data_IF_813207246105
#
_entry.id   IF_813207246105
#
_cell.length_a   1.000
_cell.length_b   1.000
_cell.length_c   1.000
_cell.angle_alpha   90.00
_cell.angle_beta   90.00
_cell.angle_gamma   90.00
#
_symmetry.space_group_name_H-M   'P 1'
#
loop_
_entity.id
_entity.type
_entity.pdbx_description
1 polymer ?
#
# COMPACT_ATOMS: atom_id res chain seq x y z
N UNK A 1 6.84 -26.80 62.09
CA UNK A 1 7.75 -26.68 60.49
C UNK A 1 6.64 -26.12 59.68
N UNK A 2 6.08 -24.90 59.13
CA UNK A 2 5.65 -24.57 57.58
C UNK A 2 6.30 -23.96 56.37
N UNK A 3 5.66 -24.63 55.25
CA UNK A 3 7.17 -24.55 54.52
C UNK A 3 6.68 -23.45 53.05
N UNK A 4 7.76 -22.66 53.47
CA UNK A 4 7.56 -21.32 52.27
C UNK A 4 7.85 -22.04 51.37
N UNK A 5 6.86 -21.51 50.21
CA UNK A 5 7.16 -21.43 48.71
C UNK A 5 7.15 -20.29 48.34
N UNK A 6 8.77 -20.41 47.36
CA UNK A 6 9.43 -19.69 46.59
C UNK A 6 8.72 -19.53 45.27
N UNK A 7 7.84 -18.50 45.49
CA UNK A 7 6.95 -18.41 44.17
C UNK A 7 8.11 -17.51 42.78
N UNK A 8 8.49 -18.47 41.63
CA UNK A 8 9.51 -18.22 40.73
C UNK A 8 9.05 -17.39 39.87
N UNK A 9 8.50 -15.60 39.65
CA UNK A 9 8.61 -15.05 38.83
C UNK A 9 8.83 -15.34 37.87
N UNK A 10 8.08 -15.69 36.80
CA UNK A 10 8.78 -16.11 35.70
C UNK A 10 8.53 -14.44 34.38
N UNK A 11 9.31 -13.51 34.08
CA UNK A 11 9.25 -12.67 33.75
C UNK A 11 9.37 -12.91 32.18
N UNK A 12 7.68 -13.45 31.35
CA UNK A 12 7.81 -13.05 30.09
C UNK A 12 8.07 -12.09 29.30
N UNK A 13 8.95 -11.75 28.84
CA UNK A 13 9.52 -11.66 27.54
C UNK A 13 8.78 -11.17 26.64
N UNK A 14 7.59 -10.30 26.48
CA UNK A 14 6.19 -10.35 25.87
C UNK A 14 6.89 -9.69 23.98
N UNK A 15 7.52 -10.16 23.21
CA UNK A 15 7.75 -10.16 21.99
C UNK A 15 6.52 -9.74 20.97
N UNK A 16 6.31 -8.18 21.01
CA UNK A 16 5.02 -7.81 20.47
C UNK A 16 5.01 -8.11 18.85
N UNK A 17 4.51 -8.87 18.08
CA UNK A 17 4.63 -9.12 16.93
C UNK A 17 4.75 -7.81 16.26
N UNK A 18 5.79 -7.75 15.34
CA UNK A 18 5.95 -6.75 14.53
C UNK A 18 4.69 -6.50 13.92
N UNK A 19 4.06 -5.10 13.82
CA UNK A 19 2.94 -4.35 13.13
C UNK A 19 3.36 -4.78 11.30
N UNK A 20 3.04 -5.41 10.86
CA UNK A 20 3.06 -6.25 9.81
C UNK A 20 1.98 -5.33 8.92
N UNK A 21 3.30 -4.21 8.27
CA UNK A 21 2.79 -2.93 7.42
C UNK A 21 2.17 -3.25 6.19
N UNK A 22 0.68 -2.45 5.70
CA UNK A 22 0.64 -2.66 4.00
C UNK A 22 2.03 -2.50 2.89
N UNK A 23 2.32 -2.38 1.97
CA UNK A 23 2.96 -1.50 1.31
C UNK A 23 3.49 -0.41 2.58
N UNK A 24 4.46 -0.06 3.13
CA UNK A 24 4.98 0.70 3.89
C UNK A 24 5.10 2.35 3.68
N UNK A 25 4.47 3.20 4.11
CA UNK A 25 4.97 4.49 4.02
C UNK A 25 6.31 4.66 4.70
N UNK A 26 7.34 4.97 4.14
CA UNK A 26 8.41 5.29 4.13
C UNK A 26 9.02 7.00 4.88
N UNK A 27 7.90 7.69 3.73
CA UNK A 27 8.26 9.30 3.92
C UNK A 27 7.33 9.95 3.58
N UNK A 28 7.38 11.46 3.54
CA UNK A 28 6.37 12.54 2.87
C UNK A 28 7.64 13.34 2.32
N UNK A 29 7.05 13.39 0.46
CA UNK A 29 7.49 14.40 0.40
C UNK A 29 8.77 14.06 -0.18
N UNK A 30 9.43 12.90 -0.34
CA UNK A 30 10.49 12.45 -0.89
C UNK A 30 10.75 13.01 -2.36
N UNK A 31 12.15 12.81 -2.33
CA UNK A 31 12.51 13.46 -3.34
C UNK A 31 13.56 12.59 -3.94
N UNK A 32 14.27 11.91 -5.39
CA UNK A 32 14.99 11.02 -5.70
C UNK A 32 15.58 9.92 -4.90
N UNK A 33 14.37 9.40 -4.59
CA UNK A 33 14.82 8.00 -4.03
C UNK A 33 15.44 7.17 -4.69
N UNK A 34 15.98 6.18 -3.50
CA UNK A 34 17.00 5.17 -3.79
C UNK A 34 16.49 3.88 -3.44
N UNK A 35 16.66 2.45 -4.36
CA UNK A 35 16.37 1.43 -3.58
C UNK A 35 17.73 0.27 -3.43
N UNK A 36 18.09 0.33 -2.54
CA UNK A 36 18.96 -1.19 -2.49
C UNK A 36 18.09 -2.55 -1.79
N UNK A 37 18.86 -3.53 -2.49
CA UNK A 37 18.39 -4.97 -1.60
C UNK A 37 19.13 -5.50 -1.82
N UNK A 38 19.70 -6.49 -0.02
CA UNK A 38 20.40 -7.00 0.46
C UNK A 38 20.26 -8.56 0.22
N UNK A 39 20.86 -9.54 -0.26
CA UNK A 39 20.48 -10.93 -0.31
C UNK A 39 19.64 -11.57 0.60
N UNK A 40 20.26 -11.43 2.22
CA UNK A 40 19.80 -11.32 3.05
C UNK A 40 17.79 -11.12 3.48
N UNK A 41 17.68 -10.30 2.32
CA UNK A 41 15.97 -9.71 2.04
C UNK A 41 15.44 -8.34 2.92
N UNK A 42 16.69 -7.65 3.46
CA UNK A 42 16.35 -6.39 3.70
C UNK A 42 16.57 -5.50 2.47
N UNK A 43 16.02 -4.14 3.38
CA UNK A 43 16.37 -2.84 2.03
C UNK A 43 16.27 -1.98 2.44
N UNK A 44 17.31 -0.96 1.79
CA UNK A 44 17.73 0.55 2.35
C UNK A 44 16.54 1.58 1.38
N UNK A 45 17.09 2.13 1.41
CA UNK A 45 15.53 2.93 0.94
C UNK A 45 16.14 4.84 0.94
N UNK A 46 16.77 5.48 0.45
CA UNK A 46 17.22 6.98 0.54
C UNK A 46 16.65 7.50 0.25
N UNK A 47 16.39 8.65 0.62
CA UNK A 47 15.76 10.06 0.16
C UNK A 47 16.02 11.43 0.21
N UNK A 48 15.74 12.70 0.09
CA UNK A 48 15.88 13.86 0.23
C UNK A 48 14.52 14.30 0.41
N UNK A 49 14.70 15.38 1.00
CA UNK A 49 13.31 15.84 1.92
C UNK A 49 13.94 17.48 2.37
N UNK A 50 12.83 18.38 2.40
CA UNK A 50 13.26 19.66 3.40
C UNK A 50 14.08 19.26 4.77
N UNK A 51 15.08 19.24 5.29
CA UNK A 51 15.97 19.01 6.13
C UNK A 51 17.24 18.26 6.00
N UNK A 52 17.15 17.78 4.44
CA UNK A 52 18.05 17.65 3.52
C UNK A 52 18.19 15.60 3.48
N UNK A 53 19.25 14.84 3.60
CA UNK A 53 19.22 13.50 2.85
C UNK A 53 18.98 12.65 3.94
N UNK A 54 18.15 11.50 4.10
CA UNK A 54 17.19 10.67 5.05
C UNK A 54 17.48 8.85 4.50
N UNK A 55 17.80 8.29 5.60
CA UNK A 55 18.16 6.57 4.65
C UNK A 55 16.70 6.08 5.89
N UNK A 56 16.21 5.08 5.20
CA UNK A 56 15.40 3.80 6.20
C UNK A 56 16.47 2.05 5.58
N UNK A 57 16.32 1.52 6.76
CA UNK A 57 16.82 -0.14 6.85
C UNK A 57 15.62 -0.55 6.62
N UNK A 58 14.94 -1.26 5.54
CA UNK A 58 13.41 -1.89 5.53
C UNK A 58 14.40 -3.61 6.25
N UNK A 59 13.75 -4.20 7.64
CA UNK A 59 14.45 -5.44 7.58
C UNK A 59 13.55 -6.16 7.30
N UNK A 60 13.84 -7.00 6.88
CA UNK A 60 13.21 -8.77 6.77
C UNK A 60 11.59 -8.81 6.87
N UNK A 61 11.51 -8.94 8.44
CA UNK A 61 9.94 -8.99 9.02
C UNK A 61 9.56 -7.76 8.93
N UNK A 62 10.05 -6.44 8.58
CA UNK A 62 9.16 -5.01 8.13
C UNK A 62 9.06 -4.20 8.78
N UNK A 63 9.99 -4.30 10.01
CA UNK A 63 10.28 -3.22 10.53
C UNK A 63 11.39 -2.06 9.96
N UNK A 64 11.18 -0.84 11.03
CA UNK A 64 11.92 -0.16 9.95
C UNK A 64 13.13 0.89 11.17
N UNK A 65 14.23 1.14 10.60
CA UNK A 65 14.78 2.23 11.08
C UNK A 65 15.51 3.08 10.19
N UNK A 66 15.16 3.92 10.55
CA UNK A 66 15.43 5.32 10.25
C UNK A 66 16.89 6.17 10.50
N UNK A 67 17.70 6.35 9.26
CA UNK A 67 19.01 6.96 9.35
C UNK A 67 20.03 5.64 9.59
N UNK A 68 19.09 4.51 9.08
CA UNK A 68 20.92 3.38 9.54
C UNK A 68 20.87 3.05 7.75
N UNK A 69 21.88 2.43 8.07
CA UNK A 69 22.11 2.36 6.52
C UNK A 69 22.85 0.87 6.05
N UNK A 70 22.88 -0.28 4.95
CA UNK A 70 22.92 -1.31 4.77
C UNK A 70 24.70 -1.87 4.34
N UNK A 71 26.01 -2.16 5.17
CA UNK A 71 27.17 -2.53 4.44
C UNK A 71 27.23 -4.09 3.30
N UNK A 72 26.32 -4.39 3.31
CA UNK A 72 26.07 -5.62 2.36
C UNK A 72 25.57 -4.89 0.93
N UNK A 73 26.21 -5.43 -0.33
CA UNK A 73 25.73 -5.16 -1.60
C UNK A 73 24.91 -5.37 -1.82
N UNK A 74 24.23 -4.38 -2.95
CA UNK A 74 23.05 -4.39 -3.42
C UNK A 74 22.98 -5.67 -4.51
N UNK A 75 22.11 -6.80 -4.25
CA UNK A 75 22.04 -7.59 -5.15
C UNK A 75 20.98 -7.55 -5.97
N UNK A 76 20.41 -6.25 -5.72
CA UNK A 76 19.23 -6.25 -7.16
C UNK A 76 19.43 -5.52 -8.29
N UNK A 77 18.44 -5.38 -9.36
CA UNK A 77 18.39 -4.80 -10.41
C UNK A 77 17.52 -4.20 -11.12
N UNK A 78 17.28 -3.23 -11.36
CA UNK A 78 16.12 -2.42 -12.66
C UNK A 78 15.68 -3.40 -12.93
N UNK A 79 13.95 -3.57 -13.14
CA UNK A 79 13.41 -4.41 -14.00
C UNK A 79 12.32 -4.49 -14.65
N UNK A 80 11.69 -4.10 -15.45
CA UNK A 80 10.74 -4.09 -16.43
C UNK A 80 9.39 -4.87 -16.65
N UNK A 81 9.94 -6.37 -15.95
CA UNK A 81 9.22 -7.80 -16.10
C UNK A 81 7.66 -8.25 -15.33
N UNK A 82 6.93 -6.55 -14.47
CA UNK A 82 6.04 -6.33 -13.74
C UNK A 82 5.85 -4.90 -13.97
N UNK A 83 4.59 -4.38 -14.12
CA UNK A 83 4.19 -2.81 -14.59
C UNK A 83 3.40 -2.58 -13.20
N UNK A 84 4.17 -1.61 -12.38
CA UNK A 84 4.17 -0.95 -10.77
C UNK A 84 3.13 0.41 -11.39
N UNK A 85 1.66 0.49 -11.42
CA UNK A 85 2.02 2.18 -10.82
C UNK A 85 2.36 2.90 -10.16
N UNK A 86 2.55 4.11 -10.69
CA UNK A 86 3.33 5.40 -10.13
C UNK A 86 4.43 5.13 -9.42
N UNK A 87 4.83 3.97 -9.96
CA UNK A 87 6.64 3.37 -8.96
C UNK A 87 7.43 4.73 -9.78
N UNK A 88 8.42 4.83 -8.82
CA UNK A 88 9.72 5.37 -8.85
C UNK A 88 10.76 4.64 -8.86
N UNK A 89 10.87 3.27 -8.84
CA UNK A 89 11.62 2.38 -8.73
C UNK A 89 10.81 1.09 -8.91
N UNK A 90 11.61 0.12 -9.47
CA UNK A 90 10.79 -1.67 -9.76
C UNK A 90 12.55 -2.10 -9.65
N UNK A 91 12.38 -2.90 -9.31
CA UNK A 91 13.99 -4.06 -9.03
C UNK A 91 13.41 -5.59 -8.26
N UNK A 92 14.18 -6.22 -9.02
CA UNK A 92 14.21 -7.80 -9.08
C UNK A 92 15.38 -8.11 -8.38
N UNK A 93 15.26 -9.18 -7.64
CA UNK A 93 16.76 -10.22 -7.11
C UNK A 93 17.16 -11.27 -8.05
N UNK A 94 17.82 -12.05 -8.23
CA UNK A 94 18.25 -13.83 -8.25
C UNK A 94 16.91 -14.30 -8.43
N UNK A 95 16.43 -15.12 -7.36
CA UNK A 95 15.58 -15.25 -6.34
C UNK A 95 14.38 -14.99 -7.15
N UNK A 96 14.05 -14.07 -8.03
CA UNK A 96 12.87 -13.93 -8.33
C UNK A 96 11.79 -12.80 -7.41
N UNK A 97 12.31 -12.85 -6.35
CA UNK A 97 11.50 -11.07 -5.45
C UNK A 97 11.16 -10.04 -6.30
N UNK A 98 10.55 -9.82 -6.10
CA UNK A 98 10.18 -7.85 -6.37
C UNK A 98 10.23 -6.98 -5.40
N UNK A 99 10.65 -5.76 -6.22
CA UNK A 99 11.01 -4.72 -4.82
C UNK A 99 10.06 -3.44 -5.54
N UNK A 100 9.74 -2.41 -5.16
CA UNK A 100 9.03 -1.25 -5.92
C UNK A 100 9.34 -0.08 -4.79
N UNK A 101 9.71 1.17 -5.35
CA UNK A 101 9.30 2.24 -4.77
C UNK A 101 8.29 2.90 -5.25
N UNK A 102 6.73 3.74 -4.85
CA UNK A 102 5.82 4.16 -5.63
C UNK A 102 5.31 5.33 -4.80
N UNK A 103 5.39 6.63 -5.36
CA UNK A 103 4.56 8.01 -5.05
C UNK A 103 3.08 8.43 -5.29
N UNK A 104 2.42 8.79 -4.34
CA UNK A 104 1.25 8.97 -4.61
C UNK A 104 0.55 9.69 -2.80
N UNK A 105 -0.72 10.45 -3.79
CA UNK A 105 -1.15 10.96 -2.37
C UNK A 105 -2.47 10.23 -1.72
N UNK A 106 -2.55 10.17 -0.69
CA UNK A 106 -3.69 9.10 -0.20
C UNK A 106 -5.12 9.98 0.16
N UNK A 107 -4.77 11.33 0.68
CA UNK A 107 -5.34 11.91 1.20
C UNK A 107 -6.04 13.36 0.41
N UNK A 108 -6.60 13.96 0.44
CA UNK A 108 -7.17 15.08 -0.66
C UNK A 108 -5.66 16.62 -0.45
N UNK A 109 -5.86 16.58 1.13
CA UNK A 109 -5.04 17.43 1.34
C UNK A 109 -3.72 16.83 1.97
N UNK A 110 -3.61 15.87 2.10
CA UNK A 110 -2.40 14.96 2.61
C UNK A 110 -1.05 14.94 1.57
N UNK A 111 -0.26 14.80 2.04
CA UNK A 111 1.71 14.95 1.55
C UNK A 111 1.43 13.58 0.70
N UNK A 112 2.27 13.64 -0.41
CA UNK A 112 2.97 12.70 -1.07
C UNK A 112 3.73 11.60 -0.43
N UNK A 113 3.25 10.52 -0.11
CA UNK A 113 3.77 9.32 0.48
C UNK A 113 4.95 8.71 -0.26
N UNK A 114 6.08 8.22 -0.09
CA UNK A 114 6.91 7.38 -0.31
C UNK A 114 6.24 6.23 0.05
N UNK A 115 6.43 4.98 -0.41
CA UNK A 115 5.54 3.84 -0.31
C UNK A 115 6.83 2.67 -0.68
N UNK A 116 6.74 1.31 0.21
CA UNK A 116 7.74 0.54 -0.42
C UNK A 116 6.81 -0.53 -0.15
N UNK A 117 7.71 -1.33 -1.08
CA UNK A 117 6.46 -2.51 -1.40
C UNK A 117 7.71 -4.01 -1.50
N UNK A 118 7.37 -4.77 -1.43
CA UNK A 118 8.02 -6.01 -2.04
C UNK A 118 7.04 -7.32 -2.39
N UNK A 119 7.01 -8.13 -3.18
CA UNK A 119 6.66 -9.39 -3.17
C UNK A 119 6.81 -10.62 -3.99
N UNK A 120 5.94 -11.52 -4.77
CA UNK A 120 6.60 -12.21 -5.45
C UNK A 120 5.69 -12.57 -6.41
N UNK A 121 5.87 -12.72 -7.97
CA UNK A 121 4.91 -13.00 -8.91
C UNK A 121 3.67 -11.93 -9.15
N UNK A 122 2.61 -12.00 -9.31
CA UNK A 122 1.58 -11.21 -9.61
C UNK A 122 1.76 -9.99 -8.78
N UNK A 123 1.55 -8.53 -9.46
CA UNK A 123 1.53 -7.55 -8.72
C UNK A 123 -0.11 -7.36 -7.84
N UNK A 124 -0.32 -6.45 -7.16
CA UNK A 124 -1.66 -6.30 -6.92
C UNK A 124 -2.53 -5.30 -7.95
N UNK A 125 -3.78 -5.83 -7.82
CA UNK A 125 -4.74 -6.27 -9.39
C UNK A 125 -6.10 -5.01 -9.05
N UNK A 126 -6.15 -3.81 -9.41
CA UNK A 126 -7.17 -3.14 -9.24
C UNK A 126 -8.07 -3.09 -10.24
N UNK A 127 -9.60 -3.19 -10.72
CA UNK A 127 -9.75 -3.21 -11.67
C UNK A 127 -11.20 -1.97 -12.02
N UNK A 128 -11.44 -1.45 -12.48
CA UNK A 128 -12.62 0.03 -12.57
C UNK A 128 -13.04 0.19 -13.52
N UNK A 129 -14.37 0.39 -13.45
CA UNK A 129 -15.87 0.60 -14.24
C UNK A 129 -16.41 1.66 -13.93
N UNK A 130 -17.39 2.43 -14.85
CA UNK A 130 -17.74 2.93 -14.50
C UNK A 130 -19.92 2.10 -15.25
N UNK A 131 -20.79 2.16 -14.67
CA UNK A 131 -21.76 1.34 -15.03
C UNK A 131 -22.85 2.34 -14.56
N UNK A 132 -23.30 2.74 -15.89
CA UNK A 132 -24.77 3.57 -16.24
C UNK A 132 -25.98 2.56 -16.06
N UNK A 133 -27.08 2.91 -15.46
CA UNK A 133 -27.37 4.35 -14.34
C UNK A 133 -28.50 4.07 -13.79
N UNK A 134 -28.65 4.01 -12.83
CA UNK A 134 -29.88 4.08 -11.57
C UNK A 134 -29.89 5.67 -11.39
N UNK A 135 -31.01 6.20 -11.75
CA UNK A 135 -31.70 7.61 -10.96
C UNK A 135 -30.57 8.08 -11.67
N UNK A 136 -30.28 8.74 -13.36
CA UNK A 136 -29.58 9.12 -13.46
C UNK A 136 -28.09 9.79 -13.08
N UNK A 137 -27.98 8.90 -12.44
CA UNK A 137 -26.01 8.93 -12.37
C UNK A 137 -25.48 7.30 -12.34
N UNK A 138 -24.13 7.35 -12.63
CA UNK A 138 -23.19 5.99 -12.78
C UNK A 138 -22.41 5.72 -11.49
N UNK A 139 -22.68 4.38 -11.58
CA UNK A 139 -21.59 4.02 -10.08
C UNK A 139 -20.01 3.24 -10.72
N UNK A 140 -18.97 3.75 -10.24
CA UNK A 140 -17.99 3.59 -10.17
C UNK A 140 -17.14 2.16 -9.26
N UNK A 141 -17.41 1.24 -10.42
CA UNK A 141 -17.33 -0.53 -9.93
C UNK A 141 -15.84 -0.64 -9.77
N UNK A 142 -15.55 -1.78 -9.25
CA UNK A 142 -14.17 -2.81 -9.43
C UNK A 142 -14.32 -3.69 -8.68
N UNK A 143 -13.06 -4.28 -8.69
CA UNK A 143 -12.43 -5.34 -7.74
C UNK A 143 -11.15 -5.26 -7.46
N UNK A 144 -10.12 -5.01 -5.93
CA UNK A 144 -9.23 -5.53 -5.71
C UNK A 144 -8.76 -6.60 -5.17
N UNK A 145 -7.39 -7.48 -6.13
CA UNK A 145 -7.17 -8.63 -5.48
C UNK A 145 -5.82 -8.59 -5.31
N UNK A 146 -4.87 -9.74 -4.84
CA UNK A 146 -3.80 -9.65 -4.81
C UNK A 146 -3.73 -11.02 -5.10
N UNK A 147 -2.44 -12.04 -6.26
CA UNK A 147 -2.26 -13.06 -6.39
C UNK A 147 -3.46 -14.18 -6.48
N UNK A 148 -4.58 -13.15 -7.16
CA UNK A 148 -5.99 -14.01 -7.52
C UNK A 148 -6.77 -13.79 -6.21
N UNK A 149 -6.60 -13.55 -4.83
CA UNK A 149 -7.13 -13.65 -3.79
C UNK A 149 -7.62 -12.31 -3.53
N UNK A 150 -9.36 -11.99 -2.86
CA UNK A 150 -9.55 -10.62 -2.34
C UNK A 150 -9.01 -10.02 -1.74
N UNK A 151 -8.83 -8.66 -2.19
CA UNK A 151 -8.13 -7.58 -0.42
C UNK A 151 -9.32 -7.04 0.06
N UNK A 152 -9.62 -7.49 0.98
CA UNK A 152 -10.82 -6.86 2.04
C UNK A 152 -10.57 -6.75 3.68
N UNK A 153 -10.79 -6.40 4.56
CA UNK A 153 -11.16 -6.05 5.71
C UNK A 153 -12.35 -6.69 6.81
N UNK A 154 -11.99 -6.57 8.01
CA UNK A 154 -13.34 -7.88 8.81
C UNK A 154 -13.79 -6.58 9.92
N UNK A 155 -12.92 -5.66 10.14
CA UNK A 155 -13.21 -4.35 11.19
C UNK A 155 -13.16 -2.95 10.27
N UNK A 156 -14.43 -1.86 10.89
CA UNK A 156 -14.06 -1.17 10.55
C UNK A 156 -15.12 -0.18 10.96
N UNK A 157 -15.02 1.41 11.28
CA UNK A 157 -15.51 2.76 11.85
C UNK A 157 -16.62 2.20 11.05
N UNK A 158 -18.01 3.00 11.57
CA UNK A 158 -19.11 3.72 10.54
C UNK A 158 -18.59 4.34 9.35
N UNK A 159 -17.98 4.85 9.82
CA UNK A 159 -17.33 5.84 8.53
C UNK A 159 -16.40 5.49 7.52
N UNK A 160 -15.84 4.07 7.83
CA UNK A 160 -15.07 3.33 6.79
C UNK A 160 -13.99 3.40 6.62
N UNK A 161 -13.28 3.49 8.01
CA UNK A 161 -12.02 3.48 8.77
C UNK A 161 -11.54 2.40 8.65
N UNK A 162 -10.86 1.35 7.87
CA UNK A 162 -9.92 0.00 8.79
C UNK A 162 -9.71 -0.03 9.88
N UNK A 163 -9.97 -1.02 10.69
CA UNK A 163 -10.10 -1.19 12.23
C UNK A 163 -9.06 -2.39 11.97
N UNK A 164 -8.83 -3.21 11.15
CA UNK A 164 -7.60 -4.07 10.90
C UNK A 164 -6.68 -4.24 10.27
N UNK A 165 -5.78 -5.10 10.24
CA UNK A 165 -4.33 -5.32 9.49
C UNK A 165 -4.66 -5.39 7.96
N UNK A 166 -5.79 -5.42 7.48
CA UNK A 166 -6.18 -6.72 6.28
C UNK A 166 -7.29 -5.64 5.24
N UNK A 167 -7.60 -4.50 6.30
CA UNK A 167 -8.82 -3.76 5.60
C UNK A 167 -8.08 -2.57 4.82
N UNK A 168 -8.46 -2.06 3.20
CA UNK A 168 -8.29 -1.25 2.82
C UNK A 168 -9.21 -0.61 1.95
N UNK A 169 -9.13 1.08 1.88
CA UNK A 169 -9.81 1.98 1.19
C UNK A 169 -9.19 1.98 -0.04
N UNK A 170 -9.84 2.10 -0.99
CA UNK A 170 -10.16 2.12 -2.11
C UNK A 170 -10.32 3.90 -2.21
N UNK A 171 -8.70 4.59 -2.77
CA UNK A 171 -9.22 6.13 -3.21
C UNK A 171 -9.68 6.26 -4.26
N UNK A 172 -11.12 7.10 -4.33
CA UNK A 172 -11.13 7.54 -6.18
C UNK A 172 -11.02 8.92 -6.35
N UNK A 173 -10.67 9.29 -7.44
CA UNK A 173 -10.61 10.36 -7.86
C UNK A 173 -11.38 10.50 -9.54
N UNK A 174 -11.84 11.95 -9.40
CA UNK A 174 -12.76 12.38 -10.79
C UNK A 174 -12.01 12.98 -11.35
N UNK A 175 -11.97 12.86 -12.64
CA UNK A 175 -10.81 13.74 -13.96
C UNK A 175 -12.08 15.30 -14.53
N UNK A 176 -11.68 15.90 -13.76
CA UNK A 176 -12.84 17.44 -14.16
C UNK A 176 -11.86 18.77 -14.25
N UNK A 177 -12.44 19.89 -14.87
CA UNK A 177 -11.29 21.48 -15.53
C UNK A 177 -10.00 20.34 -15.55
N UNK A 178 -9.75 19.71 -16.22
CA UNK A 178 -7.53 19.45 -16.58
C UNK A 178 -7.35 18.83 -16.03
N UNK A 179 -8.23 18.55 -14.41
CA UNK A 179 -7.06 17.13 -13.47
C UNK A 179 -8.16 16.73 -12.36
N UNK A 180 -6.74 15.82 -12.23
CA UNK A 180 -7.37 15.06 -10.89
C UNK A 180 -7.85 15.28 -9.89
N UNK A 181 -9.29 15.20 -8.92
CA UNK A 181 -9.47 15.45 -7.65
C UNK A 181 -10.10 14.43 -6.84
N UNK A 182 -9.70 14.44 -6.03
CA UNK A 182 -9.77 13.53 -5.07
C UNK A 182 -10.86 13.72 -4.35
N UNK A 183 -11.95 12.33 -4.77
CA UNK A 183 -13.65 12.29 -4.17
C UNK A 183 -12.92 12.00 -2.61
N UNK A 184 -13.09 10.68 -2.44
CA UNK A 184 -13.53 9.35 -1.17
C UNK A 184 -12.23 8.40 -0.93
N UNK A 185 -12.19 7.83 0.36
CA UNK A 185 -11.81 6.48 0.06
C UNK A 185 -13.24 5.54 1.02
N UNK A 186 -13.40 4.56 -0.01
CA UNK A 186 -14.06 3.24 0.11
C UNK A 186 -13.79 2.12 0.67
N UNK A 187 -14.36 1.19 1.39
CA UNK A 187 -14.40 -0.41 1.84
C UNK A 187 -14.26 -1.20 0.44
N UNK A 188 -13.74 -2.23 0.33
CA UNK A 188 -14.07 -3.38 -0.33
C UNK A 188 -15.08 -4.47 0.44
N UNK A 189 -16.04 -4.88 -0.36
CA UNK A 189 -16.82 -5.96 0.21
C UNK A 189 -16.00 -6.88 0.62
N UNK A 190 -16.30 -7.68 2.05
CA UNK A 190 -15.88 -8.56 2.45
C UNK A 190 -16.25 -9.70 1.60
N UNK A 191 -14.79 -10.79 1.67
CA UNK A 191 -15.02 -11.71 0.94
C UNK A 191 -14.54 -11.97 -0.60
N UNK A 192 -15.54 -10.76 -1.44
CA UNK A 192 -15.12 -10.53 -2.90
C UNK A 192 -14.02 -9.61 -3.02
N UNK A 193 -13.72 -8.40 -2.03
CA UNK A 193 -12.80 -7.52 -2.51
C UNK A 193 -13.38 -6.57 -3.56
N UNK A 194 -14.70 -6.60 -4.11
CA UNK A 194 -15.58 -5.94 -4.93
C UNK A 194 -15.61 -4.57 -4.16
N UNK A 195 -15.81 -3.54 -4.80
CA UNK A 195 -16.27 -1.86 -4.51
C UNK A 195 -17.44 -1.42 -5.12
N UNK A 196 -17.67 -0.86 -4.94
CA UNK A 196 -19.02 0.06 -5.63
C UNK A 196 -19.16 1.45 -5.28
N UNK A 197 -19.04 2.40 -5.93
CA UNK A 197 -19.37 3.91 -5.34
C UNK A 197 -20.26 4.89 -6.35
N UNK A 198 -21.84 4.95 -5.95
CA UNK A 198 -22.25 5.75 -6.54
C UNK A 198 -21.86 7.38 -7.00
N UNK A 199 -21.83 7.73 -7.50
CA UNK A 199 -21.10 9.05 -8.29
C UNK A 199 -22.31 10.16 -8.05
N UNK A 200 -22.22 11.18 -6.89
CA UNK A 200 -23.02 12.20 -7.02
C UNK A 200 -22.58 12.97 -7.97
N UNK A 201 -23.75 14.00 -8.31
CA UNK A 201 -23.57 14.94 -9.15
C UNK A 201 -22.31 16.28 -9.06
N UNK A 202 -22.22 16.27 -8.13
CA UNK A 202 -21.06 17.12 -7.89
C UNK A 202 -19.42 16.89 -7.98
N UNK A 203 -19.47 15.48 -8.11
CA UNK A 203 -18.22 14.22 -8.56
C UNK A 203 -18.20 14.07 -10.17
N UNK A 204 -19.29 14.19 -10.35
CA UNK A 204 -19.04 13.76 -12.16
C UNK A 204 -17.98 14.56 -12.47
N UNK A 205 -17.78 13.63 -13.62
CA UNK A 205 -16.25 14.28 -14.47
C UNK A 205 -16.01 12.75 -15.76
N UNK A 206 -14.61 13.13 -16.72
CA UNK A 206 -14.83 12.58 -17.37
C UNK A 206 -14.45 10.97 -17.39
N UNK A 207 -13.30 11.08 -16.70
CA UNK A 207 -13.29 9.98 -15.95
C UNK A 207 -12.92 9.47 -14.40
N UNK A 208 -12.76 8.16 -14.22
CA UNK A 208 -12.54 7.88 -12.78
C UNK A 208 -11.17 7.39 -12.82
N UNK A 209 -10.43 7.47 -11.49
CA UNK A 209 -9.34 6.70 -10.81
C UNK A 209 -9.10 6.18 -9.99
N UNK A 210 -8.95 4.83 -9.61
CA UNK A 210 -8.97 4.49 -8.25
C UNK A 210 -7.35 4.21 -8.02
N UNK A 211 -6.76 4.22 -6.99
CA UNK A 211 -5.72 3.73 -5.96
C UNK A 211 -6.12 3.08 -4.57
N UNK A 212 -5.17 2.04 -4.39
CA UNK A 212 -5.65 1.01 -3.03
C UNK A 212 -3.89 1.39 -3.02
N UNK A 213 -4.06 1.28 -1.49
CA UNK A 213 -2.76 0.67 -0.54
C UNK A 213 -2.63 -0.98 -1.16
N UNK A 214 -1.30 -1.30 -1.62
CA UNK A 214 -1.44 -3.30 -1.72
C UNK A 214 -1.18 -3.96 -0.34
N UNK A 215 -1.84 -5.08 -0.04
CA UNK A 215 -1.99 -5.84 0.78
C UNK A 215 -0.58 -6.02 1.76
N UNK A 216 -1.04 -6.82 2.75
CA UNK A 216 0.19 -7.49 3.63
C UNK A 216 -0.15 -9.02 4.07
N UNK A 217 -0.09 -9.77 3.74
CA UNK A 217 -0.17 -11.18 3.71
C UNK A 217 1.55 -11.54 4.28
N UNK A 218 1.57 -12.54 5.38
CA UNK A 218 2.81 -12.60 5.93
C UNK A 218 3.81 -12.00 6.01
N UNK A 219 4.50 -12.44 5.13
CA UNK A 219 5.64 -11.58 4.45
C UNK A 219 5.96 -10.67 2.93
N UNK A 220 5.15 -10.87 2.68
CA UNK A 220 4.71 -10.18 1.44
C UNK A 220 3.61 -8.60 1.53
N UNK A 221 4.46 -7.62 1.34
CA UNK A 221 3.70 -5.84 0.69
C UNK A 221 3.54 -6.40 -0.35
N UNK A 222 2.29 -6.49 -0.72
CA UNK A 222 1.82 -5.86 -2.26
C UNK A 222 1.95 -4.77 -2.45
N UNK A 223 2.37 -4.54 -4.17
CA UNK A 223 2.41 -3.17 -4.29
C UNK A 223 1.63 -2.65 -4.33
N UNK A 224 1.27 -1.39 -4.27
CA UNK A 224 -0.29 -0.30 -4.44
C UNK A 224 -0.33 -0.31 -5.93
N UNK A 225 -1.67 -0.34 -6.55
CA UNK A 225 -2.27 -0.65 -7.63
C UNK A 225 -3.30 0.34 -7.92
N UNK A 226 -3.30 0.91 -8.99
CA UNK A 226 -4.18 2.08 -9.80
C UNK A 226 -4.95 1.80 -10.67
N UNK A 227 -6.10 2.02 -11.30
CA UNK A 227 -7.04 1.44 -12.48
C UNK A 227 -7.79 2.78 -12.57
N UNK A 228 -7.64 3.27 -13.86
CA UNK A 228 -8.51 4.07 -14.79
C UNK A 228 -9.58 3.76 -15.48
N UNK A 229 -10.88 4.73 -15.40
CA UNK A 229 -11.92 4.19 -16.10
C UNK A 229 -12.65 5.18 -16.92
N UNK A 230 -13.30 5.65 -18.11
CA UNK A 230 -13.81 6.62 -18.29
C UNK A 230 -15.26 6.65 -17.94
N UNK A 231 -16.06 7.91 -17.98
CA UNK A 231 -17.32 7.80 -17.29
C UNK A 231 -18.08 7.08 -18.36
N UNK A 232 -19.47 6.88 -17.99
CA UNK A 232 -20.12 5.72 -18.75
C UNK A 232 -21.36 7.03 -19.18
N UNK A 233 -21.32 8.12 -19.29
CA UNK A 233 -22.50 9.19 -19.68
C UNK A 233 -21.54 10.06 -20.85
#
# INVERSE_FOLDING_TARGET
MRPRYIAAVVVAVLFAPASASASIKVASWARNPTLKVVAGGAAEVDWTSVGGRHSVVISRNGSQRYGAHLRARDVSFPTTAVSVPMALAVRQTPNGNFWALQAWRRLRTGPLELRFSRWKGAPTLLTLGAVCCKWSSENVVGQATFHGRPIFGHHATRTGVPLDKFGRNVYLDTYRGGGWRRMMGILTHRNTGRFSLWIRPYWRGTAYRGTIIGPNWGWTLGPDAQARTQSSR
#
